data_IF_830574283940
#
_entry.id   IF_830574283940
#
_cell.length_a   1.000
_cell.length_b   1.000
_cell.length_c   1.000
_cell.angle_alpha   90.00
_cell.angle_beta   90.00
_cell.angle_gamma   90.00
#
_symmetry.space_group_name_H-M   'P 1'
#
loop_
_entity.id
_entity.type
_entity.pdbx_description
1 polymer ?
#
# COMPACT_ATOMS: atom_id res chain seq x y z
N UNK A 1 20.06 -16.52 -19.87
CA UNK A 1 19.44 -15.54 -18.85
C UNK A 1 18.09 -16.02 -17.88
N UNK A 2 18.30 -16.25 -16.58
CA UNK A 2 17.28 -16.11 -15.48
C UNK A 2 16.65 -14.90 -15.58
N UNK A 3 15.42 -14.74 -15.62
CA UNK A 3 14.25 -13.59 -15.43
C UNK A 3 14.11 -13.54 -13.75
N UNK A 4 14.37 -12.35 -13.54
CA UNK A 4 14.18 -12.08 -12.02
C UNK A 4 12.27 -11.98 -11.94
N UNK A 5 12.18 -13.20 -11.37
CA UNK A 5 10.57 -12.67 -10.84
C UNK A 5 10.35 -11.50 -9.91
N UNK A 6 9.78 -10.40 -10.81
CA UNK A 6 9.48 -9.31 -9.47
C UNK A 6 8.24 -9.64 -8.61
N UNK A 7 8.19 -9.81 -7.66
CA UNK A 7 6.79 -9.97 -6.94
C UNK A 7 6.47 -8.60 -6.79
N UNK A 8 5.84 -7.62 -7.23
CA UNK A 8 5.00 -7.30 -6.93
C UNK A 8 3.75 -6.97 -6.22
N UNK A 9 3.62 -6.20 -5.20
CA UNK A 9 2.38 -6.47 -3.78
C UNK A 9 1.35 -6.65 -4.85
N UNK A 10 0.19 -7.68 -4.40
CA UNK A 10 -1.07 -7.63 -4.69
C UNK A 10 -1.68 -6.76 -4.43
N UNK A 11 -3.10 -6.41 -4.88
CA UNK A 11 -4.64 -5.26 -4.38
C UNK A 11 -4.50 -5.93 -2.93
N UNK A 12 -5.07 -7.41 -2.75
CA UNK A 12 -5.26 -8.22 -1.74
C UNK A 12 -4.43 -8.14 -0.02
N UNK A 13 -2.95 -8.18 -0.57
CA UNK A 13 -2.03 -7.33 0.46
C UNK A 13 -1.86 -6.62 0.66
N UNK A 14 -1.91 -5.48 -0.14
CA UNK A 14 -2.03 -4.26 -0.27
C UNK A 14 -3.12 -3.62 1.18
N UNK A 15 -4.73 -3.89 0.38
CA UNK A 15 -5.70 -3.89 1.33
C UNK A 15 -5.74 -4.17 2.51
N UNK A 16 -4.86 -5.66 3.44
CA UNK A 16 -4.21 -6.27 4.43
C UNK A 16 -3.53 -5.06 5.25
N UNK A 17 -2.28 -4.76 4.56
CA UNK A 17 -1.31 -4.01 5.03
C UNK A 17 -2.16 -2.69 5.26
N UNK A 18 -3.19 -1.78 5.10
CA UNK A 18 -3.11 -0.76 5.34
C UNK A 18 -4.65 -0.98 6.22
N UNK A 19 -5.03 -2.07 6.03
CA UNK A 19 -5.84 -2.30 7.57
C UNK A 19 -5.51 -2.38 8.81
N UNK A 20 -3.80 -3.12 8.77
CA UNK A 20 -2.95 -3.27 9.42
C UNK A 20 -2.82 -1.74 10.23
N UNK A 21 -2.34 -1.26 9.53
CA UNK A 21 -1.80 0.33 9.65
C UNK A 21 -2.83 1.49 10.14
N UNK A 22 -4.00 1.19 10.26
CA UNK A 22 -5.66 2.02 10.51
C UNK A 22 -5.22 1.57 12.06
N UNK A 23 -5.33 0.02 12.38
CA UNK A 23 -5.27 -0.40 13.36
C UNK A 23 -4.74 -0.27 14.35
N UNK A 24 -3.04 0.14 13.91
CA UNK A 24 -2.14 0.57 15.04
C UNK A 24 -2.14 2.41 14.92
N UNK A 25 -2.95 2.80 14.18
CA UNK A 25 -2.80 4.02 13.99
C UNK A 25 -3.62 4.09 15.27
N UNK A 26 -4.82 3.59 15.17
CA UNK A 26 -6.02 3.85 16.52
C UNK A 26 -5.78 3.38 18.26
N UNK A 27 -4.80 2.29 17.60
CA UNK A 27 -3.99 1.86 18.99
C UNK A 27 -2.94 3.31 19.28
N UNK A 28 -2.04 3.96 18.56
CA UNK A 28 -1.53 5.25 19.16
C UNK A 28 -2.33 6.36 19.38
N UNK A 29 -3.39 6.27 18.87
CA UNK A 29 -4.16 7.40 19.35
C UNK A 29 -4.57 7.14 20.75
N UNK A 30 -5.43 6.00 20.99
CA UNK A 30 -5.94 5.02 22.20
C UNK A 30 -5.01 5.57 24.01
N UNK A 31 -3.60 5.38 22.82
CA UNK A 31 -2.45 5.45 24.14
C UNK A 31 -1.57 6.64 24.21
N UNK A 32 -2.22 6.96 23.02
CA UNK A 32 -1.73 8.71 23.60
C UNK A 32 -0.31 9.11 23.12
N UNK A 33 0.24 8.36 21.99
CA UNK A 33 1.43 8.23 21.35
C UNK A 33 1.70 9.34 20.72
N UNK A 34 3.12 9.97 20.84
CA UNK A 34 3.73 11.47 20.29
C UNK A 34 3.04 11.53 18.62
N UNK A 35 3.24 12.67 18.34
CA UNK A 35 3.02 13.16 17.11
C UNK A 35 4.04 12.53 15.94
N UNK A 36 5.56 12.01 16.57
CA UNK A 36 6.29 11.63 15.11
C UNK A 36 5.88 10.27 15.06
N UNK A 37 5.52 9.49 16.43
CA UNK A 37 4.93 8.17 15.49
C UNK A 37 3.86 8.34 15.39
N UNK A 38 2.55 9.22 15.06
CA UNK A 38 1.39 9.14 14.13
C UNK A 38 2.08 9.55 12.95
N UNK A 39 3.01 10.88 12.82
CA UNK A 39 3.51 10.80 11.30
C UNK A 39 4.03 9.88 10.31
N UNK A 40 4.99 9.01 11.49
CA UNK A 40 5.30 7.57 10.66
C UNK A 40 4.27 7.11 10.37
N UNK A 41 3.39 6.60 10.66
CA UNK A 41 2.61 6.04 10.09
C UNK A 41 1.54 6.12 9.23
N UNK A 42 1.30 7.67 9.56
CA UNK A 42 0.56 8.56 8.26
C UNK A 42 1.61 8.01 6.93
N UNK A 43 2.50 8.63 6.71
CA UNK A 43 3.60 8.95 5.97
C UNK A 43 3.08 6.86 5.26
N UNK A 44 3.41 6.09 6.29
CA UNK A 44 3.33 4.42 5.86
C UNK A 44 2.16 4.31 5.37
N UNK A 45 0.89 5.20 5.78
CA UNK A 45 -0.16 5.00 5.19
C UNK A 45 -0.71 5.10 3.58
N UNK A 46 0.10 6.25 3.54
CA UNK A 46 -0.17 7.11 2.30
C UNK A 46 0.93 6.73 1.04
N UNK A 47 1.59 5.79 1.62
CA UNK A 47 2.67 4.93 0.68
C UNK A 47 1.97 3.63 0.32
N UNK A 48 1.19 2.80 1.64
CA UNK A 48 0.59 1.69 0.82
C UNK A 48 -0.38 2.33 -0.01
N UNK A 49 -1.02 3.46 0.26
CA UNK A 49 -2.41 3.60 -0.56
C UNK A 49 -1.90 3.96 -2.10
N UNK A 50 -1.05 4.53 -2.03
CA UNK A 50 -0.09 4.79 -3.61
C UNK A 50 -0.18 3.43 -4.16
N UNK A 51 0.83 2.72 -3.25
CA UNK A 51 1.08 1.39 -3.98
C UNK A 51 -0.46 0.33 -4.29
N UNK A 52 -1.32 0.98 -3.35
CA UNK A 52 -2.54 0.09 -3.73
C UNK A 52 -3.20 0.86 -5.34
N UNK A 53 -3.42 1.90 -5.00
CA UNK A 53 -3.58 2.41 -6.32
C UNK A 53 -2.80 2.31 -8.07
N UNK A 54 -1.82 2.04 -8.01
CA UNK A 54 -0.73 1.40 -8.68
C UNK A 54 -0.94 -0.25 -9.22
N UNK A 55 -1.23 -0.61 -8.57
CA UNK A 55 -1.76 -2.05 -8.04
C UNK A 55 -3.12 -2.55 -8.86
N UNK A 56 -4.14 -1.39 -8.81
CA UNK A 56 -5.58 -1.62 -9.71
C UNK A 56 -5.43 -1.11 -10.88
N UNK A 57 -4.48 0.15 -11.58
CA UNK A 57 -4.29 0.12 -12.73
C UNK A 57 -3.49 -0.96 -13.30
N UNK A 58 -2.40 -1.53 -13.06
CA UNK A 58 -1.97 -2.73 -13.27
C UNK A 58 -3.25 -3.72 -13.61
N UNK A 59 -3.92 -4.01 -12.59
CA UNK A 59 -4.69 -4.93 -12.57
C UNK A 59 -6.16 -4.36 -13.99
N UNK A 60 -6.29 -3.48 -14.03
CA UNK A 60 -7.57 -3.02 -14.60
C UNK A 60 -7.41 -1.71 -15.93
N UNK A 61 -5.79 -2.03 -16.45
CA UNK A 61 -5.22 -1.91 -17.51
C UNK A 61 -5.95 -2.64 -18.69
N UNK A 62 -6.36 -1.81 -19.70
CA UNK A 62 -6.97 -2.85 -21.00
C UNK A 62 -5.78 -3.39 -22.05
N UNK A 63 -5.23 -4.66 -22.41
CA UNK A 63 -4.17 -5.22 -22.55
C UNK A 63 -3.77 -4.41 -23.80
N UNK A 64 -5.26 -3.71 -24.60
CA UNK A 64 -4.93 -3.32 -25.63
C UNK A 64 -4.39 -1.74 -26.11
N UNK A 65 -4.43 -1.31 -24.78
CA UNK A 65 -3.25 0.20 -24.85
C UNK A 65 -2.14 0.05 -25.15
N UNK A 66 -1.80 -0.99 -24.65
CA UNK A 66 -0.05 -1.17 -25.31
C UNK A 66 0.09 -1.58 -26.34
N UNK A 67 -0.74 -1.54 -27.23
CA UNK A 67 -0.90 -2.45 -29.05
C UNK A 67 -0.40 -0.60 -30.05
N UNK A 68 -0.85 0.09 -29.49
CA UNK A 68 -0.61 1.00 -30.21
C UNK A 68 0.64 1.91 -30.39
#
# INVERSE_FOLDING_TARGET
MSAEILHLPTVESLAEEIRGLVYERQTMRAVGADRGALERNRVELVQRQQDLVEALIRRYLPADLHAA
#
